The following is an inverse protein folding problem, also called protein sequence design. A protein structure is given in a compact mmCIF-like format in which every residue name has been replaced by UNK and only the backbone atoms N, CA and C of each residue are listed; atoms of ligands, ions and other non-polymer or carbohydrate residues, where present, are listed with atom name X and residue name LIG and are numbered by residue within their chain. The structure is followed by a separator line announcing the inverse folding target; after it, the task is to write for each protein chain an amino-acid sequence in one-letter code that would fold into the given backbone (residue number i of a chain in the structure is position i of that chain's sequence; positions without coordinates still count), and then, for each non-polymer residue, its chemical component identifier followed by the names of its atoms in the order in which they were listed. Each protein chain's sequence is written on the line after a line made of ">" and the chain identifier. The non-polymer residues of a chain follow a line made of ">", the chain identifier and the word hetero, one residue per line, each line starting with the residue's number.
data_IF_000825139939
#
_entry.id   IF_000825139939
#
_cell.length_a   1.000
_cell.length_b   1.000
_cell.length_c   1.000
_cell.angle_alpha   90.00
_cell.angle_beta   90.00
_cell.angle_gamma   90.00
#
_symmetry.space_group_name_H-M   'P 1'
#
loop_
_entity.id
_entity.type
_entity.pdbx_description
1 polymer ?
#
# COMPACT_ATOMS: atom_id res chain seq x y z
N UNK A 1 18.77 32.55 -16.94
CA UNK A 1 19.63 32.57 -16.21
C UNK A 1 19.67 31.04 -16.03
N UNK A 2 20.52 30.05 -16.01
CA UNK A 2 20.54 28.61 -15.56
C UNK A 2 20.70 28.26 -14.50
N UNK A 3 19.67 27.71 -13.50
CA UNK A 3 19.78 27.52 -12.46
C UNK A 3 20.93 25.95 -12.42
N UNK A 4 21.81 25.84 -11.68
CA UNK A 4 22.65 24.47 -11.72
C UNK A 4 22.01 23.94 -9.99
N UNK A 5 21.30 23.40 -10.59
CA UNK A 5 21.11 22.57 -9.19
C UNK A 5 21.87 21.21 -9.20
N UNK A 6 23.35 21.72 -8.04
CA UNK A 6 23.49 20.26 -7.64
C UNK A 6 22.79 19.36 -6.67
N UNK A 7 23.32 18.47 -6.86
CA UNK A 7 22.48 16.97 -6.13
C UNK A 7 22.65 17.16 -4.78
N UNK A 8 21.87 16.70 -4.19
CA UNK A 8 21.85 16.77 -2.38
C UNK A 8 22.68 15.38 -1.97
N UNK A 9 23.90 16.17 -1.53
CA UNK A 9 24.84 14.64 -0.58
C UNK A 9 23.87 14.58 0.48
N UNK A 10 23.33 13.20 0.09
CA UNK A 10 22.17 12.44 1.79
C UNK A 10 23.21 11.79 2.58
N UNK A 11 23.57 11.87 3.72
CA UNK A 11 24.27 10.65 4.71
C UNK A 11 23.99 9.51 4.45
N UNK A 12 25.16 8.38 4.43
CA UNK A 12 24.42 7.20 4.16
C UNK A 12 24.34 6.20 5.25
N UNK A 13 22.75 5.98 5.03
CA UNK A 13 21.99 4.92 6.01
C UNK A 13 21.97 3.91 6.11
N UNK A 14 22.63 3.06 5.55
CA UNK A 14 22.69 1.38 4.66
C UNK A 14 22.71 0.81 6.66
N UNK A 15 22.42 1.25 7.67
CA UNK A 15 22.44 0.88 9.40
C UNK A 15 22.60 -0.58 9.68
N UNK A 16 21.87 -1.41 8.37
CA UNK A 16 21.58 -3.06 8.32
C UNK A 16 22.11 -4.02 7.29
N UNK A 17 23.09 -3.18 6.74
CA UNK A 17 24.10 -3.59 5.31
C UNK A 17 24.95 -5.01 5.46
N UNK A 18 24.98 -5.23 6.85
CA UNK A 18 25.96 -6.27 7.71
C UNK A 18 25.23 -7.40 7.92
N UNK A 19 23.44 -7.12 8.40
CA UNK A 19 22.66 -7.93 9.03
C UNK A 19 22.15 -9.05 8.03
N UNK A 20 22.00 -10.25 8.75
CA UNK A 20 21.20 -11.54 7.81
C UNK A 20 19.78 -10.76 8.03
N UNK A 21 19.58 -10.87 6.82
CA UNK A 21 17.87 -10.57 6.30
C UNK A 21 16.98 -11.76 7.23
N UNK A 22 16.29 -10.93 8.13
CA UNK A 22 14.99 -11.86 8.99
C UNK A 22 13.65 -11.27 8.42
N UNK A 23 12.69 -12.67 8.94
CA UNK A 23 11.40 -12.82 8.45
C UNK A 23 10.47 -11.64 9.28
N UNK A 24 10.03 -10.39 8.90
CA UNK A 24 9.11 -9.85 9.52
C UNK A 24 7.67 -10.55 9.50
N UNK A 25 7.40 -10.09 11.05
CA UNK A 25 5.99 -10.67 11.92
C UNK A 25 4.98 -9.75 10.82
N UNK A 26 3.93 -10.67 10.78
CA UNK A 26 2.49 -9.90 9.64
C UNK A 26 2.43 -8.95 11.05
N UNK A 27 2.02 -7.59 10.77
CA UNK A 27 1.68 -6.84 11.33
C UNK A 27 -0.12 -6.91 11.67
N UNK A 28 -0.23 -6.68 13.02
CA UNK A 28 -1.89 -7.04 13.31
C UNK A 28 -2.75 -6.18 12.44
N UNK A 29 -2.45 -4.82 12.01
CA UNK A 29 -3.60 -4.36 11.12
C UNK A 29 -2.40 -3.63 9.88
N UNK A 30 -3.62 -3.04 8.86
CA UNK A 30 -2.86 -2.87 7.62
C UNK A 30 -4.10 -2.08 7.04
N UNK A 31 -3.65 -0.80 6.47
CA UNK A 31 -4.26 -0.11 5.64
C UNK A 31 -3.64 0.04 4.54
N UNK A 32 -5.30 -0.37 3.30
CA UNK A 32 -4.81 -0.48 1.89
C UNK A 32 -5.14 1.19 1.63
N UNK A 33 -4.74 1.71 0.66
CA UNK A 33 -5.17 2.81 -0.20
C UNK A 33 -6.14 1.81 -1.08
N UNK A 34 -6.87 3.26 -1.82
CA UNK A 34 -7.99 2.32 -2.58
C UNK A 34 -6.96 3.35 -4.03
N UNK A 35 -6.19 4.54 -3.88
CA UNK A 35 -5.89 5.58 -4.78
C UNK A 35 -3.87 5.13 -4.92
N UNK A 36 -3.67 4.09 -5.06
CA UNK A 36 -2.22 4.26 -4.50
C UNK A 36 -1.72 3.99 -6.56
N UNK A 37 -2.50 4.46 -7.51
CA UNK A 37 -2.13 4.45 -9.09
C UNK A 37 -2.39 5.58 -10.08
N UNK A 38 -2.29 5.99 -10.66
CA UNK A 38 -2.60 7.34 -11.29
C UNK A 38 -3.93 7.59 -11.74
N UNK A 39 -4.82 6.15 -11.91
CA UNK A 39 -6.15 5.88 -12.31
C UNK A 39 -7.20 6.15 -11.18
N UNK A 40 -8.27 6.55 -11.57
CA UNK A 40 -9.38 6.71 -11.00
C UNK A 40 -9.54 5.68 -9.50
N UNK A 41 -9.72 5.81 -8.17
CA UNK A 41 -9.48 4.69 -6.91
C UNK A 41 -9.92 4.05 -7.07
N UNK A 42 -10.14 2.76 -6.67
CA UNK A 42 -10.34 1.51 -6.63
C UNK A 42 -11.76 1.90 -5.60
N UNK A 43 -13.30 1.01 -6.30
CA UNK A 43 -14.03 0.96 -5.36
C UNK A 43 -14.23 -0.37 -4.55
N UNK A 44 -14.53 -0.36 -3.03
CA UNK A 44 -14.14 -1.40 -2.14
C UNK A 44 -15.56 -2.08 -2.40
N UNK A 45 -15.15 -3.67 -2.36
CA UNK A 45 -16.01 -4.83 -2.88
C UNK A 45 -15.88 -5.39 -1.57
N UNK A 46 -15.95 -4.92 -0.30
CA UNK A 46 -15.95 -5.76 0.76
C UNK A 46 -16.57 -4.33 1.96
N UNK A 47 -17.40 -4.79 3.15
CA UNK A 47 -17.48 -4.09 3.97
C UNK A 47 -16.88 -4.83 5.10
N UNK A 48 -17.04 -3.14 6.72
CA UNK A 48 -16.95 -3.36 7.57
C UNK A 48 -17.19 -4.96 7.90
N UNK A 49 -16.34 -5.50 8.65
CA UNK A 49 -16.85 -7.10 9.46
C UNK A 49 -16.79 -8.11 8.72
N UNK A 50 -16.26 -8.48 7.24
CA UNK A 50 -15.83 -9.13 6.23
C UNK A 50 -14.83 -9.65 6.58
N UNK A 51 -14.62 -11.22 6.22
CA UNK A 51 -13.21 -11.86 6.62
C UNK A 51 -12.84 -11.71 5.44
N UNK A 52 -11.44 -11.99 5.35
CA UNK A 52 -11.00 -11.77 3.57
C UNK A 52 -9.77 -12.20 4.04
N UNK A 53 -9.13 -13.02 2.62
CA UNK A 53 -8.22 -13.64 2.68
C UNK A 53 -6.90 -13.43 1.75
N UNK A 54 -6.16 -13.76 1.99
CA UNK A 54 -4.57 -12.93 1.06
C UNK A 54 -5.03 -13.57 -0.42
N UNK A 55 -4.95 -11.87 -1.41
CA UNK A 55 -5.19 -12.48 -2.50
C UNK A 55 -6.38 -12.25 -3.12
N UNK A 56 -7.33 -11.84 -1.96
CA UNK A 56 -8.84 -11.91 -1.89
C UNK A 56 -9.33 -10.45 -2.72
N UNK A 57 -9.98 -10.30 -3.83
CA UNK A 57 -10.10 -8.90 -4.53
C UNK A 57 -11.06 -7.75 -3.26
N UNK A 58 -10.80 -6.67 -3.06
CA UNK A 58 -11.15 -6.14 -1.91
C UNK A 58 -11.37 -4.52 -2.52
N UNK A 59 -10.95 -4.27 -3.89
CA UNK A 59 -11.98 -2.71 -4.63
C UNK A 59 -11.17 -3.65 -6.17
N UNK A 60 -12.29 -3.01 -6.35
CA UNK A 60 -12.54 -2.89 -8.17
C UNK A 60 -11.87 -1.64 -9.32
N UNK A 61 -11.40 -1.58 -9.78
CA UNK A 61 -11.14 -0.68 -10.67
C UNK A 61 -12.74 0.63 -11.25
N UNK A 62 -12.03 1.66 -10.65
CA UNK A 62 -13.17 2.20 -10.38
C UNK A 62 -13.58 3.39 -12.01
N UNK A 63 -12.59 3.20 -12.69
CA UNK A 63 -12.88 4.16 -13.86
C UNK A 63 -11.88 3.33 -15.33
N UNK A 64 -11.83 4.23 -16.57
CA UNK A 64 -10.91 3.97 -17.53
C UNK A 64 -10.02 3.75 -17.57
N UNK A 65 -9.28 4.39 -16.27
CA UNK A 65 -8.02 3.87 -16.15
C UNK A 65 -7.53 3.96 -14.10
N UNK A 66 -7.52 2.79 -14.21
CA UNK A 66 -7.66 2.06 -12.33
C UNK A 66 -7.14 0.87 -12.60
N UNK A 67 -7.19 0.85 -11.62
CA UNK A 67 -6.35 -1.05 -10.95
C UNK A 67 -7.09 -1.56 -9.89
N UNK A 68 -7.26 -3.08 -9.86
CA UNK A 68 -8.06 -3.33 -8.76
C UNK A 68 -7.10 -3.53 -7.93
N UNK A 69 -7.64 -3.90 -6.35
CA UNK A 69 -6.84 -3.62 -5.56
C UNK A 69 -7.39 -5.04 -4.55
N UNK A 70 -5.90 -5.57 -3.95
CA UNK A 70 -6.07 -7.47 -3.64
C UNK A 70 -5.61 -6.84 -1.93
N UNK A 71 -6.09 -7.92 -1.07
CA UNK A 71 -5.80 -8.04 0.58
C UNK A 71 -4.43 -8.42 0.22
N UNK A 72 -3.88 -7.67 1.33
CA UNK A 72 -1.86 -7.86 1.57
C UNK A 72 -2.22 -9.09 2.57
N UNK A 73 -3.58 -9.34 3.54
CA UNK A 73 -3.75 -9.91 4.90
C UNK A 73 -4.61 -10.88 4.72
N UNK A 74 -4.42 -11.95 5.16
CA UNK A 74 -5.96 -12.64 5.96
C UNK A 74 -6.44 -11.73 6.97
N UNK A 75 -7.29 -11.82 7.20
CA UNK A 75 -8.58 -10.73 8.43
C UNK A 75 -9.79 -10.09 8.40
N UNK A 76 -9.69 -9.24 9.02
CA UNK A 76 -11.60 -9.05 9.05
C UNK A 76 -11.37 -7.33 8.48
N UNK A 77 -11.82 -6.94 7.74
CA UNK A 77 -12.10 -5.50 7.51
C UNK A 77 -12.47 -4.71 8.62
N UNK A 78 -11.91 -4.07 9.37
CA UNK A 78 -12.54 -3.21 10.55
C UNK A 78 -13.15 -1.48 9.90
N UNK A 79 -13.16 -1.37 8.80
CA UNK A 79 -13.42 0.28 8.67
C UNK A 79 -12.77 0.03 7.24
N UNK A 80 -13.56 1.22 6.64
CA UNK A 80 -13.90 1.99 4.91
C UNK A 80 -13.99 3.27 5.05
N UNK A 81 -12.77 4.19 5.25
CA UNK A 81 -13.04 5.66 4.98
C UNK A 81 -11.96 6.16 4.72
N UNK A 82 -12.27 7.69 4.79
CA UNK A 82 -10.27 8.27 4.56
C UNK A 82 -10.17 8.41 6.39
N UNK A 83 -8.44 8.32 6.15
CA UNK A 83 -7.93 8.67 7.52
C UNK A 83 -8.02 10.34 8.13
#
# INVERSE_FOLDING_TARGET
>A
MRLHIHGVHVPNRKNTAELAALLLPIPETVEIPMSMHIGAPAIPVVKPGDSVRVGQLIGKAGGFVSAPVYASVSGTVKKIGQQ
#
